data_IF_754068810690
#
_entry.id   IF_754068810690
#
_cell.length_a   1.000
_cell.length_b   1.000
_cell.length_c   1.000
_cell.angle_alpha   90.00
_cell.angle_beta   90.00
_cell.angle_gamma   90.00
#
_symmetry.space_group_name_H-M   'P 1'
#
loop_
_entity.id
_entity.type
_entity.pdbx_description
1 polymer ?
#
# COMPACT_ATOMS: atom_id res chain seq x y z
N UNK A 1 5.55 46.94 29.02
CA UNK A 1 4.46 45.58 28.47
C UNK A 1 4.56 45.06 27.13
N UNK A 2 5.58 44.54 26.68
CA UNK A 2 5.47 43.45 25.69
C UNK A 2 4.73 42.57 25.82
N UNK A 3 3.50 42.80 24.75
CA UNK A 3 3.08 41.45 24.11
C UNK A 3 4.08 40.24 23.77
N UNK A 4 4.19 38.99 24.26
CA UNK A 4 4.63 38.26 23.05
C UNK A 4 3.53 37.08 22.14
N UNK A 5 3.79 37.32 21.34
CA UNK A 5 2.99 36.96 20.07
C UNK A 5 3.36 35.26 20.07
N UNK A 6 2.63 34.27 20.90
CA UNK A 6 2.72 33.00 20.41
C UNK A 6 2.67 32.67 19.40
N UNK A 7 2.95 31.86 18.46
CA UNK A 7 3.43 31.41 17.07
C UNK A 7 2.78 30.16 17.29
N UNK A 8 1.48 29.73 17.24
CA UNK A 8 1.09 28.29 17.76
C UNK A 8 1.27 27.32 15.65
N UNK A 9 2.64 26.89 16.03
CA UNK A 9 3.28 25.74 14.79
C UNK A 9 2.10 24.58 14.85
N UNK A 10 1.52 24.80 13.75
CA UNK A 10 0.83 23.74 13.32
C UNK A 10 1.50 22.12 12.91
N UNK A 11 1.61 21.21 13.34
CA UNK A 11 2.35 20.40 13.49
C UNK A 11 1.04 19.81 12.18
N UNK A 12 1.12 19.77 11.03
CA UNK A 12 0.54 18.83 10.43
C UNK A 12 0.66 17.51 10.35
N UNK A 13 0.36 16.48 11.01
CA UNK A 13 0.61 15.11 10.33
C UNK A 13 0.01 14.60 9.40
N UNK A 14 1.12 14.73 8.60
CA UNK A 14 0.72 13.93 6.72
C UNK A 14 0.66 12.44 7.16
N UNK A 15 -0.09 11.74 6.75
CA UNK A 15 -0.35 10.36 7.02
C UNK A 15 0.54 10.40 5.59
N UNK A 16 1.59 8.99 5.92
CA UNK A 16 1.97 8.70 4.89
C UNK A 16 1.26 8.29 3.73
N UNK A 17 1.21 8.47 2.28
CA UNK A 17 0.67 8.02 1.65
C UNK A 17 1.47 6.70 0.58
N UNK A 18 0.92 5.65 1.34
CA UNK A 18 1.31 4.49 0.83
C UNK A 18 1.26 4.27 -0.35
N UNK A 19 2.72 4.31 -1.38
CA UNK A 19 2.47 3.92 -2.32
C UNK A 19 2.46 2.36 -2.76
N UNK A 20 0.66 2.35 -3.34
CA UNK A 20 0.30 0.92 -3.30
C UNK A 20 0.82 0.03 -4.67
N UNK A 21 1.59 -0.66 -4.03
CA UNK A 21 1.83 -1.78 -5.44
C UNK A 21 1.44 -2.77 -5.63
N UNK A 22 -0.13 -2.57 -5.98
CA UNK A 22 -1.11 -3.67 -6.54
C UNK A 22 -1.81 -3.52 -7.56
N UNK A 23 -1.17 -3.71 -8.84
CA UNK A 23 -1.74 -3.42 -10.26
C UNK A 23 -3.84 -3.53 -9.97
N UNK A 24 -3.89 -5.10 -9.51
CA UNK A 24 -4.75 -6.09 -9.53
C UNK A 24 -5.77 -5.03 -8.66
N UNK A 25 -5.99 -4.20 -7.72
CA UNK A 25 -7.07 -3.64 -6.82
C UNK A 25 -7.25 -2.47 -6.71
N UNK A 26 -7.80 -1.75 -7.19
CA UNK A 26 -7.94 -0.36 -8.09
C UNK A 26 -8.89 -0.52 -6.89
N UNK A 27 -8.59 -0.03 -5.74
CA UNK A 27 -9.86 0.39 -4.25
C UNK A 27 -9.86 1.83 -4.52
N UNK A 28 -10.17 2.58 -5.28
CA UNK A 28 -10.81 3.94 -4.84
C UNK A 28 -11.52 4.10 -3.48
N UNK A 29 -10.63 4.67 -2.91
CA UNK A 29 -11.58 5.47 -1.96
C UNK A 29 -12.25 6.47 -2.31
N UNK A 30 -13.68 6.26 -2.54
CA UNK A 30 -14.46 7.12 -3.34
C UNK A 30 -14.64 8.22 -1.98
N UNK A 31 -14.09 9.22 -1.83
CA UNK A 31 -14.43 10.68 -1.55
C UNK A 31 -15.86 10.77 -1.97
N UNK A 32 -16.48 9.98 -1.37
CA UNK A 32 -18.58 10.19 -1.69
C UNK A 32 -18.38 11.91 -0.76
N UNK A 33 -18.44 12.77 -1.22
CA UNK A 33 -19.25 13.89 -0.34
C UNK A 33 -19.81 13.77 0.22
N UNK A 34 -19.96 13.06 1.34
CA UNK A 34 -20.95 12.82 2.40
C UNK A 34 -21.39 14.19 2.85
N UNK A 35 -22.54 14.56 2.34
CA UNK A 35 -23.52 15.74 2.76
C UNK A 35 -24.02 15.47 4.10
N UNK A 36 -23.84 14.49 4.87
CA UNK A 36 -23.83 13.82 6.03
C UNK A 36 -23.71 15.29 7.32
N UNK A 37 -24.99 16.04 7.44
CA UNK A 37 -25.30 16.92 8.33
C UNK A 37 -24.73 16.55 9.65
N UNK A 38 -24.26 15.48 9.96
CA UNK A 38 -23.62 15.31 11.17
C UNK A 38 -22.69 13.87 11.59
N UNK A 39 -21.16 13.90 11.17
CA UNK A 39 -21.47 11.89 10.94
C UNK A 39 -20.68 11.46 12.46
N UNK A 40 -20.68 12.66 13.12
CA UNK A 40 -21.04 11.80 14.79
C UNK A 40 -21.74 11.16 14.70
N UNK A 41 -23.22 11.45 14.71
CA UNK A 41 -24.50 10.94 14.74
C UNK A 41 -24.72 9.89 13.91
N UNK A 42 -24.55 9.49 12.55
CA UNK A 42 -24.29 9.02 11.77
C UNK A 42 -23.62 7.48 12.20
N UNK A 43 -22.23 8.03 12.98
CA UNK A 43 -21.49 6.82 13.59
C UNK A 43 -22.13 6.37 14.98
N UNK A 44 -22.39 7.05 15.59
CA UNK A 44 -23.20 6.72 16.94
C UNK A 44 -24.12 5.48 16.75
N UNK A 45 -25.21 6.05 15.44
CA UNK A 45 -26.41 5.39 15.09
C UNK A 45 -26.00 4.01 14.91
N UNK A 46 -24.54 3.91 13.79
CA UNK A 46 -24.07 2.99 13.21
C UNK A 46 -23.81 1.53 14.25
N UNK A 47 -23.04 2.06 15.31
CA UNK A 47 -22.76 1.36 16.39
C UNK A 47 -23.23 1.01 17.75
N UNK A 48 -24.36 1.90 17.76
CA UNK A 48 -25.73 1.25 18.36
C UNK A 48 -26.41 0.06 17.82
N UNK A 49 -26.67 0.06 16.40
CA UNK A 49 -27.11 -1.39 15.62
C UNK A 49 -25.81 -2.27 15.53
N UNK A 50 -24.63 -2.23 15.43
CA UNK A 50 -23.74 -3.10 15.60
C UNK A 50 -24.08 -3.55 17.28
N UNK A 51 -24.29 -3.16 17.87
CA UNK A 51 -24.72 -3.69 19.72
C UNK A 51 -24.32 -3.02 21.32
N UNK A 52 -23.40 -1.55 20.77
CA UNK A 52 -23.28 -0.57 21.55
C UNK A 52 -24.12 -0.35 22.01
N UNK A 53 -23.86 0.00 23.37
CA UNK A 53 -24.85 0.67 24.75
C UNK A 53 -24.84 2.56 23.95
N UNK A 54 -25.92 2.82 24.36
CA UNK A 54 -25.65 4.03 23.88
C UNK A 54 -24.89 4.63 24.46
N UNK A 55 -24.54 4.87 25.38
CA UNK A 55 -23.22 5.64 26.01
C UNK A 55 -21.58 5.63 25.19
N UNK A 56 -21.90 4.34 25.27
CA UNK A 56 -20.21 3.72 24.38
C UNK A 56 -20.43 3.90 22.57
N UNK A 57 -21.13 3.80 22.02
CA UNK A 57 -21.40 4.05 20.88
C UNK A 57 -21.17 6.21 20.96
N UNK A 58 -21.72 6.90 21.59
CA UNK A 58 -22.29 7.91 21.78
C UNK A 58 -20.25 8.22 22.09
N UNK A 59 -19.92 8.02 23.13
CA UNK A 59 -18.21 7.82 23.45
C UNK A 59 -17.52 8.11 22.30
N UNK A 60 -17.58 6.66 21.18
CA UNK A 60 -16.60 6.82 20.17
C UNK A 60 -16.85 7.37 19.11
N UNK A 61 -18.21 7.76 18.55
CA UNK A 61 -18.78 8.42 17.51
C UNK A 61 -18.08 9.98 17.99
N UNK A 62 -18.20 10.17 19.19
CA UNK A 62 -17.11 11.88 19.60
C UNK A 62 -15.70 11.89 19.69
N UNK A 63 -15.59 11.19 19.92
CA UNK A 63 -13.89 10.60 20.34
C UNK A 63 -13.56 10.22 18.49
N UNK A 64 -13.81 9.58 17.34
CA UNK A 64 -13.16 9.58 16.37
C UNK A 64 -14.28 10.36 15.58
N UNK A 65 -14.90 11.03 15.26
CA UNK A 65 -16.06 11.79 14.49
C UNK A 65 -14.69 12.73 13.83
N UNK A 66 -13.67 13.53 14.33
CA UNK A 66 -12.84 14.79 13.94
C UNK A 66 -11.63 13.58 13.20
N UNK A 67 -11.72 12.68 13.21
CA UNK A 67 -10.45 11.99 12.70
C UNK A 67 -10.74 11.53 11.54
N UNK A 68 -12.25 11.26 11.03
CA UNK A 68 -12.78 10.27 10.06
C UNK A 68 -13.10 11.50 8.89
N UNK A 69 -13.07 12.85 9.58
CA UNK A 69 -13.32 13.92 9.12
C UNK A 69 -11.76 14.21 8.17
N UNK A 70 -10.78 13.92 9.15
CA UNK A 70 -10.03 15.20 8.76
C UNK A 70 -9.26 13.26 7.94
N UNK A 71 -9.08 12.34 7.81
CA UNK A 71 -8.56 11.89 6.86
C UNK A 71 -9.42 11.08 6.28
N UNK A 72 -10.73 11.72 5.87
CA UNK A 72 -11.26 11.19 4.86
C UNK A 72 -11.86 9.91 4.76
N UNK A 73 -11.83 9.13 5.83
CA UNK A 73 -12.32 7.79 6.23
C UNK A 73 -14.14 8.13 6.20
N UNK A 74 -14.89 6.86 5.38
CA UNK A 74 -15.83 7.36 5.37
C UNK A 74 -17.00 5.93 6.11
N UNK A 75 -18.58 6.60 6.36
CA UNK A 75 -18.36 5.39 7.20
C UNK A 75 -18.79 3.91 6.48
N UNK A 76 -19.64 4.28 5.41
CA UNK A 76 -19.18 2.94 4.57
C UNK A 76 -17.62 1.98 4.32
N UNK A 77 -16.33 2.94 4.81
CA UNK A 77 -15.56 2.11 4.39
C UNK A 77 -15.31 1.43 6.25
N UNK A 78 -15.38 2.18 7.44
CA UNK A 78 -15.43 1.78 8.64
C UNK A 78 -16.42 0.77 8.32
N UNK A 79 -17.54 0.47 7.97
CA UNK A 79 -18.19 -0.95 8.13
C UNK A 79 -17.90 -1.89 7.61
N UNK A 80 -16.86 -1.67 5.89
CA UNK A 80 -16.31 -3.13 5.40
C UNK A 80 -15.60 -3.39 6.23
N UNK A 81 -14.42 -2.75 7.00
CA UNK A 81 -13.26 -3.16 7.71
C UNK A 81 -14.20 -3.68 9.27
N UNK A 82 -14.89 -3.14 9.99
CA UNK A 82 -15.71 -4.06 10.66
C UNK A 82 -16.26 -5.34 10.26
N UNK A 83 -16.70 -5.18 8.97
CA UNK A 83 -17.63 -6.69 8.80
C UNK A 83 -15.98 -7.81 8.26
N UNK A 84 -14.85 -7.29 7.90
CA UNK A 84 -13.89 -8.16 8.14
C UNK A 84 -13.44 -8.43 9.04
N UNK A 85 -13.51 -7.78 10.17
CA UNK A 85 -12.64 -8.06 11.60
C UNK A 85 -13.82 -8.52 12.39
N UNK A 86 -14.94 -8.76 11.85
CA UNK A 86 -16.00 -9.60 13.05
C UNK A 86 -16.76 -10.82 11.93
N UNK A 87 -16.67 -11.14 10.62
CA UNK A 87 -17.03 -12.08 10.16
C UNK A 87 -15.89 -13.78 10.18
N UNK A 88 -17.53 -14.73 10.13
CA UNK A 88 -16.80 -15.65 10.33
C UNK A 88 -15.26 -16.57 9.58
N UNK A 89 -15.63 -16.03 8.09
CA UNK A 89 -14.66 -16.14 6.81
C UNK A 89 -13.89 -14.70 6.69
N UNK A 90 -13.63 -13.47 7.84
CA UNK A 90 -12.67 -12.86 8.29
C UNK A 90 -11.48 -13.32 9.44
N UNK A 91 -11.54 -12.09 10.24
CA UNK A 91 -10.56 -12.43 11.48
C UNK A 91 -11.10 -12.94 12.52
N UNK A 92 -12.64 -12.94 12.37
CA UNK A 92 -13.84 -13.47 13.36
C UNK A 92 -13.23 -12.91 14.82
N UNK A 93 -13.17 -11.71 15.27
CA UNK A 93 -13.13 -11.17 16.11
C UNK A 93 -14.13 -10.78 17.10
N UNK A 94 -14.28 -10.87 18.46
CA UNK A 94 -15.15 -10.76 19.27
C UNK A 94 -15.80 -9.01 18.74
N UNK A 95 -17.04 -8.82 18.85
CA UNK A 95 -17.50 -7.12 18.52
C UNK A 95 -16.39 -6.39 19.47
N UNK A 96 -16.55 -6.74 20.99
CA UNK A 96 -16.40 -5.71 22.02
C UNK A 96 -14.05 -5.26 21.45
N UNK A 97 -13.38 -6.22 21.00
CA UNK A 97 -12.14 -6.30 20.24
C UNK A 97 -12.27 -5.48 18.61
N UNK A 98 -13.11 -5.89 18.15
CA UNK A 98 -13.28 -5.05 16.51
C UNK A 98 -13.32 -4.24 16.46
N UNK A 99 -13.93 -3.00 17.20
CA UNK A 99 -14.56 -1.45 17.06
C UNK A 99 -13.05 -1.24 17.79
N UNK A 100 -12.62 -0.97 18.19
CA UNK A 100 -11.45 -0.61 18.91
C UNK A 100 -10.20 -0.71 17.47
N UNK A 101 -10.11 -1.88 17.52
CA UNK A 101 -9.35 -1.87 16.25
C UNK A 101 -9.70 -1.97 14.57
N UNK A 102 -10.86 -1.58 14.59
CA UNK A 102 -11.14 -0.57 13.52
C UNK A 102 -11.09 0.70 12.87
N UNK A 103 -11.17 1.42 14.47
CA UNK A 103 -10.34 2.60 14.46
C UNK A 103 -8.70 2.45 14.13
N UNK A 104 -8.32 1.92 14.61
CA UNK A 104 -6.23 1.87 14.77
C UNK A 104 -6.16 1.51 13.31
N UNK A 105 -6.91 0.43 12.79
CA UNK A 105 -6.64 0.20 11.16
C UNK A 105 -7.89 0.80 10.39
N UNK A 106 -8.28 1.66 10.09
CA UNK A 106 -8.74 3.17 9.68
C UNK A 106 -7.69 4.55 9.89
N UNK A 107 -6.90 4.56 10.93
CA UNK A 107 -6.15 5.26 11.19
C UNK A 107 -4.63 5.20 10.37
N UNK A 108 -4.74 4.03 10.11
CA UNK A 108 -3.91 3.64 8.72
C UNK A 108 -3.81 3.20 7.72
N UNK A 109 -5.23 3.83 7.03
CA UNK A 109 -5.97 3.81 6.16
C UNK A 109 -6.11 2.33 4.80
N UNK A 110 -5.66 0.96 6.16
CA UNK A 110 -5.61 -0.21 5.58
C UNK A 110 -7.21 -0.54 4.58
N UNK A 111 -6.66 -1.64 3.72
CA UNK A 111 -7.44 -1.76 2.47
C UNK A 111 -7.91 -3.05 3.55
N UNK A 112 -9.27 -2.85 3.92
CA UNK A 112 -10.12 -4.03 4.78
C UNK A 112 -10.24 -5.32 4.15
N UNK A 113 -9.95 -5.77 2.69
CA UNK A 113 -9.68 -7.49 2.08
C UNK A 113 -8.27 -7.71 1.68
N UNK A 114 -7.44 -6.65 1.73
CA UNK A 114 -5.84 -6.91 1.45
C UNK A 114 -5.52 -7.75 3.27
N UNK A 115 -6.64 -7.18 4.20
CA UNK A 115 -6.01 -7.08 5.56
C UNK A 115 -6.48 -8.61 5.85
N UNK A 116 -7.91 -8.92 5.72
CA UNK A 116 -8.17 -10.12 5.93
C UNK A 116 -7.58 -11.57 5.30
N UNK A 117 -7.04 -11.09 3.87
CA UNK A 117 -6.16 -11.57 3.23
C UNK A 117 -4.94 -12.06 3.61
N UNK A 118 -4.25 -11.05 4.15
CA UNK A 118 -3.47 -11.08 4.89
C UNK A 118 -2.67 -11.72 6.06
N UNK A 119 -4.17 -11.76 6.75
CA UNK A 119 -3.90 -12.25 8.33
C UNK A 119 -4.29 -14.03 7.74
N UNK A 120 -5.49 -14.20 6.81
CA UNK A 120 -5.43 -15.83 6.58
C UNK A 120 -4.30 -16.38 5.61
N UNK A 121 -3.33 -15.72 5.24
CA UNK A 121 -1.77 -16.16 4.46
C UNK A 121 -1.05 -16.83 5.57
N UNK A 122 -1.10 -16.05 7.27
CA UNK A 122 -0.40 -15.83 8.04
C UNK A 122 -0.95 -16.84 8.62
N UNK A 123 -2.25 -17.16 9.52
CA UNK A 123 -2.92 -18.00 10.11
C UNK A 123 -2.98 -19.28 9.30
N UNK A 124 -3.67 -19.25 8.54
CA UNK A 124 -4.22 -21.00 7.97
C UNK A 124 -2.90 -21.85 7.94
N UNK A 125 -3.25 -22.69 8.34
CA UNK A 125 -2.42 -24.06 8.54
C UNK A 125 -2.89 -25.08 7.56
N UNK A 126 -4.34 -24.87 7.29
CA UNK A 126 -4.73 -26.44 6.62
C UNK A 126 -4.87 -26.10 5.21
N UNK A 127 -4.38 -26.84 4.21
CA UNK A 127 -4.83 -26.97 3.01
C UNK A 127 -5.93 -27.11 2.22
N UNK A 128 -7.32 -26.08 3.23
CA UNK A 128 -8.45 -26.44 2.92
C UNK A 128 -8.96 -26.61 1.30
N UNK A 129 -7.36 -25.66 0.39
CA UNK A 129 -7.70 -25.32 -1.07
C UNK A 129 -6.33 -26.35 -2.06
N UNK A 130 -5.80 -27.01 -1.24
CA UNK A 130 -5.11 -27.85 -2.44
C UNK A 130 -4.08 -26.99 -3.38
N UNK A 131 -3.36 -25.95 -3.06
CA UNK A 131 -2.39 -25.50 -3.85
C UNK A 131 -1.14 -24.64 -3.13
N UNK A 132 -1.54 -24.09 -1.77
CA UNK A 132 -0.85 -23.32 -0.93
C UNK A 132 -0.31 -23.72 0.52
N UNK A 133 0.42 -24.29 1.50
CA UNK A 133 0.37 -23.86 2.69
C UNK A 133 0.43 -22.31 3.44
N UNK A 134 -0.42 -21.50 4.52
CA UNK A 134 0.34 -20.47 5.00
C UNK A 134 1.35 -20.52 5.90
N UNK A 135 1.41 -19.67 6.33
CA UNK A 135 2.65 -19.48 6.98
C UNK A 135 2.14 -20.25 8.85
N UNK A 136 0.99 -21.03 8.91
CA UNK A 136 1.09 -20.95 9.90
C UNK A 136 0.87 -20.82 11.40
N UNK A 137 0.71 -19.35 11.46
CA UNK A 137 1.11 -18.70 13.02
C UNK A 137 -0.36 -19.13 13.55
N UNK A 138 0.35 -18.44 15.02
CA UNK A 138 -0.98 -18.15 15.99
C UNK A 138 -2.06 -16.77 15.56
N UNK A 139 -3.11 -17.26 15.85
CA UNK A 139 -4.01 -16.49 15.65
C UNK A 139 -3.83 -14.94 15.75
N UNK A 140 -2.87 -14.66 17.11
CA UNK A 140 -2.56 -13.51 17.64
C UNK A 140 -1.41 -12.72 17.11
N UNK A 141 -0.67 -13.82 16.77
CA UNK A 141 0.84 -13.36 15.95
C UNK A 141 0.28 -12.60 14.81
N UNK A 142 -1.05 -13.39 13.96
CA UNK A 142 -1.16 -13.19 12.64
C UNK A 142 -2.13 -11.80 12.31
N UNK A 143 -2.70 -11.61 13.92
CA UNK A 143 -3.56 -10.39 13.93
C UNK A 143 -2.64 -8.83 14.39
N UNK A 144 -1.43 -9.49 14.61
CA UNK A 144 -0.53 -8.24 15.10
C UNK A 144 0.29 -7.98 14.01
N UNK A 145 0.55 -8.48 12.97
CA UNK A 145 1.70 -8.54 12.02
C UNK A 145 1.03 -8.08 10.72
N UNK A 146 0.08 -8.96 10.49
CA UNK A 146 -1.38 -8.60 9.48
C UNK A 146 -0.94 -6.93 9.22
N UNK A 147 -1.31 -6.19 10.14
CA UNK A 147 -1.45 -4.68 9.68
C UNK A 147 -0.08 -3.63 9.61
N UNK A 148 1.01 -4.71 9.87
CA UNK A 148 2.36 -4.02 9.09
C UNK A 148 2.69 -4.28 8.07
N UNK A 149 2.11 -5.42 7.55
CA UNK A 149 2.60 -5.91 6.53
C UNK A 149 2.28 -5.63 4.78
N UNK A 150 0.54 -5.32 5.38
CA UNK A 150 -0.23 -4.56 4.28
C UNK A 150 0.61 -2.84 4.49
N UNK A 151 0.39 -2.22 5.60
CA UNK A 151 0.88 -1.08 5.56
C UNK A 151 2.38 -0.36 5.32
N UNK A 152 3.36 -1.65 4.84
CA UNK A 152 4.49 -2.08 4.18
C UNK A 152 3.95 -2.24 2.46
N UNK A 153 2.68 -2.59 2.12
CA UNK A 153 2.40 -2.63 0.93
C UNK A 153 2.73 -4.04 0.52
N UNK A 154 2.67 -5.41 1.24
CA UNK A 154 2.91 -6.18 1.64
C UNK A 154 1.98 -6.80 0.32
N UNK A 155 2.01 -7.67 -0.43
CA UNK A 155 0.63 -8.46 -1.55
C UNK A 155 0.80 -9.84 -0.79
N UNK A 156 -0.73 -10.22 -0.29
CA UNK A 156 -0.24 -11.67 0.61
C UNK A 156 -0.29 -12.19 -0.52
N UNK A 157 -0.62 -12.67 -1.62
CA UNK A 157 -0.04 -13.43 -2.59
C UNK A 157 1.14 -13.72 -2.66
N UNK A 158 1.61 -12.33 -3.19
CA UNK A 158 3.35 -12.49 -3.00
C UNK A 158 4.19 -13.62 -2.04
N UNK A 159 3.54 -12.86 -0.85
CA UNK A 159 4.08 -13.33 0.56
C UNK A 159 3.86 -15.09 0.53
N UNK A 160 2.68 -14.82 0.05
CA UNK A 160 2.50 -16.87 0.19
C UNK A 160 3.43 -17.77 -1.12
N UNK A 161 3.40 -17.02 -2.13
CA UNK A 161 4.02 -17.40 -3.10
C UNK A 161 5.61 -17.40 -2.77
N UNK A 162 6.40 -16.88 -2.32
CA UNK A 162 7.45 -16.46 -1.95
C UNK A 162 7.62 -17.20 -0.91
N UNK A 163 6.64 -17.29 0.19
CA UNK A 163 6.99 -18.03 1.35
C UNK A 163 6.79 -19.93 0.88
N UNK A 164 6.50 -20.26 -0.08
CA UNK A 164 6.38 -21.68 -0.91
C UNK A 164 7.98 -22.14 -1.77
N UNK A 165 8.39 -20.82 -2.51
CA UNK A 165 10.14 -21.04 -3.06
C UNK A 165 10.93 -21.28 -1.99
N UNK A 166 10.56 -20.50 -0.57
CA UNK A 166 11.75 -20.74 0.39
C UNK A 166 11.60 -21.75 1.32
N UNK A 167 10.67 -22.57 1.33
CA UNK A 167 10.57 -23.73 2.42
C UNK A 167 11.09 -24.68 1.67
N UNK A 168 11.75 -25.44 1.29
CA UNK A 168 12.40 -27.20 1.26
C UNK A 168 11.92 -28.09 1.85
N UNK A 169 11.21 -27.64 2.84
CA UNK A 169 10.29 -29.07 4.10
C UNK A 169 11.04 -28.77 5.56
N UNK A 170 12.15 -28.65 5.67
CA UNK A 170 13.13 -28.94 7.33
C UNK A 170 12.90 -27.75 7.95
N UNK A 171 12.89 -26.76 7.72
CA UNK A 171 12.60 -25.60 8.30
C UNK A 171 12.04 -24.26 7.43
N UNK A 172 10.95 -23.67 8.24
CA UNK A 172 10.15 -22.50 7.51
C UNK A 172 10.51 -21.36 8.35
N UNK A 173 11.01 -20.76 7.13
CA UNK A 173 11.77 -19.51 7.92
C UNK A 173 10.60 -18.15 7.60
N UNK A 174 9.59 -18.36 8.45
CA UNK A 174 8.46 -17.54 8.36
C UNK A 174 8.69 -16.27 8.30
N UNK A 175 9.86 -16.16 9.56
CA UNK A 175 10.51 -14.43 9.93
C UNK A 175 10.74 -13.69 8.76
N UNK A 176 11.98 -14.48 8.33
CA UNK A 176 13.06 -14.15 7.45
C UNK A 176 11.67 -13.63 5.87
N UNK A 177 10.77 -14.82 5.56
CA UNK A 177 10.33 -14.42 4.41
C UNK A 177 9.32 -13.62 4.33
N UNK A 178 8.94 -13.17 5.48
CA UNK A 178 7.95 -11.74 5.90
C UNK A 178 8.73 -10.61 5.94
N UNK A 179 10.03 -10.78 6.52
CA UNK A 179 10.85 -9.42 6.49
C UNK A 179 11.46 -9.37 5.15
N UNK A 180 11.35 -10.00 3.54
CA UNK A 180 12.38 -9.97 2.49
C UNK A 180 10.43 -9.33 1.51
N UNK A 181 9.62 -10.05 1.92
CA UNK A 181 8.00 -9.66 1.37
C UNK A 181 7.71 -8.07 1.82
N UNK A 182 7.98 -7.86 3.46
CA UNK A 182 7.79 -6.20 3.19
C UNK A 182 9.36 -5.33 2.71
N UNK A 183 9.92 -5.92 2.60
CA UNK A 183 11.18 -5.48 1.91
C UNK A 183 10.71 -4.87 0.27
N UNK A 184 10.07 -5.68 -0.29
CA UNK A 184 9.32 -5.43 -1.04
C UNK A 184 10.11 -6.85 -2.49
N UNK A 185 10.70 -7.67 -2.03
CA UNK A 185 10.80 -8.88 -2.53
C UNK A 185 9.81 -9.62 -3.27
N UNK A 186 9.32 -9.72 -4.85
CA UNK A 186 8.63 -10.52 -5.84
C UNK A 186 9.31 -12.15 -5.80
N UNK A 187 7.98 -12.64 -5.70
CA UNK A 187 8.43 -14.19 -5.44
C UNK A 187 8.70 -14.98 -7.19
N UNK A 188 8.38 -14.16 -7.69
CA UNK A 188 9.22 -14.86 -9.09
C UNK A 188 10.61 -14.09 -9.29
N UNK A 189 11.05 -12.94 -9.26
CA UNK A 189 12.23 -12.34 -9.28
C UNK A 189 13.11 -13.44 -7.88
N UNK A 190 12.78 -13.36 -7.20
CA UNK A 190 13.42 -14.06 -6.30
C UNK A 190 13.61 -15.89 -6.61
N UNK A 191 12.55 -16.38 -7.29
CA UNK A 191 12.89 -17.59 -7.79
C UNK A 191 13.77 -18.01 -9.01
N UNK A 192 13.76 -16.72 -9.98
CA UNK A 192 14.40 -16.73 -11.02
C UNK A 192 16.03 -16.38 -11.04
N UNK A 193 16.19 -15.54 -9.96
CA UNK A 193 17.64 -15.02 -9.26
C UNK A 193 18.35 -16.59 -8.25
N UNK A 194 16.99 -17.31 -7.76
CA UNK A 194 17.64 -18.54 -6.66
C UNK A 194 18.13 -19.90 -7.61
N UNK A 195 17.22 -19.24 -8.97
CA UNK A 195 17.39 -20.35 -10.22
C UNK A 195 18.78 -20.34 -10.69
N UNK A 196 19.21 -19.14 -10.49
CA UNK A 196 20.46 -18.67 -10.98
C UNK A 196 21.71 -18.97 -10.34
N UNK A 197 21.96 -18.97 -9.22
CA UNK A 197 22.70 -18.76 -8.29
C UNK A 197 22.99 -19.79 -6.87
N UNK A 198 22.09 -20.71 -7.18
CA UNK A 198 21.52 -21.57 -5.81
C UNK A 198 22.03 -20.57 -4.51
N UNK A 199 22.18 -19.58 -4.18
CA UNK A 199 22.52 -18.56 -3.25
C UNK A 199 21.09 -18.08 -2.40
N UNK A 200 20.49 -18.50 -1.34
CA UNK A 200 19.10 -17.77 -1.26
C UNK A 200 19.31 -16.54 -0.80
N UNK A 201 20.31 -15.82 0.04
CA UNK A 201 20.30 -14.19 0.22
C UNK A 201 21.14 -13.43 -0.92
N UNK A 202 21.42 -14.35 -2.00
CA UNK A 202 21.91 -13.36 -3.02
C UNK A 202 20.81 -12.95 -4.30
N UNK A 203 19.89 -13.99 -4.04
CA UNK A 203 18.69 -14.32 -4.94
C UNK A 203 17.61 -13.15 -4.00
N UNK A 204 17.61 -13.13 -2.81
CA UNK A 204 16.45 -12.20 -2.57
C UNK A 204 17.16 -10.91 -2.43
N UNK A 205 18.53 -10.60 -2.44
CA UNK A 205 18.84 -9.13 -2.61
C UNK A 205 19.08 -8.52 -4.00
N UNK A 206 18.75 -9.59 -5.25
CA UNK A 206 18.77 -9.21 -6.49
C UNK A 206 17.17 -8.72 -6.41
N UNK A 207 16.60 -10.04 -6.29
CA UNK A 207 14.86 -9.70 -6.24
C UNK A 207 14.32 -8.58 -5.92
N UNK A 208 15.09 -7.47 -4.74
CA UNK A 208 14.43 -6.42 -4.17
C UNK A 208 14.80 -5.62 -5.15
N UNK A 209 16.20 -5.45 -5.30
CA UNK A 209 17.12 -4.42 -6.47
C UNK A 209 15.89 -4.73 -7.28
N UNK A 210 15.84 -5.58 -8.44
CA UNK A 210 15.31 -5.54 -9.43
C UNK A 210 14.21 -4.75 -9.47
N UNK A 211 12.89 -5.56 -8.35
CA UNK A 211 11.34 -4.97 -8.15
C UNK A 211 11.36 -3.55 -7.77
N UNK A 212 12.29 -2.77 -7.70
CA UNK A 212 12.47 -1.37 -7.37
C UNK A 212 13.42 -0.77 -8.26
N UNK A 213 13.73 -1.16 -9.14
CA UNK A 213 14.40 -0.25 -9.93
C UNK A 213 13.29 0.76 -10.99
N UNK A 214 13.68 2.73 -10.08
CA UNK A 214 12.78 3.01 -10.65
C UNK A 214 11.89 3.30 -10.16
N UNK A 215 10.60 2.63 -8.99
CA UNK A 215 10.00 2.98 -8.83
C UNK A 215 9.78 2.92 -7.14
N UNK A 216 10.72 2.73 -6.28
CA UNK A 216 10.14 3.06 -5.04
C UNK A 216 11.45 3.47 -4.20
N UNK A 217 11.24 4.71 -4.04
CA UNK A 217 12.52 5.46 -2.52
C UNK A 217 12.32 5.22 -1.12
N UNK A 218 13.28 5.26 -0.36
CA UNK A 218 12.91 4.87 1.13
C UNK A 218 13.61 6.20 1.67
N UNK A 219 13.22 6.77 2.87
CA UNK A 219 14.10 8.01 3.16
C UNK A 219 15.42 7.33 4.33
N UNK A 220 16.94 7.02 4.02
CA UNK A 220 17.63 6.96 5.15
C UNK A 220 17.76 7.71 6.49
N UNK A 221 18.14 7.81 6.90
CA UNK A 221 18.62 8.46 8.58
C UNK A 221 19.11 9.85 8.04
N UNK A 222 20.01 9.87 7.41
CA UNK A 222 20.54 11.69 6.63
C UNK A 222 19.09 12.46 6.42
N UNK A 223 18.09 11.36 6.02
CA UNK A 223 17.00 12.35 5.81
C UNK A 223 16.81 12.39 3.74
N UNK A 224 17.62 11.67 3.19
CA UNK A 224 17.35 11.44 2.02
C UNK A 224 17.08 10.19 1.37
N UNK A 225 16.44 10.30 0.65
CA UNK A 225 15.65 9.23 -0.52
C UNK A 225 16.65 8.41 -1.05
N UNK A 226 16.45 7.01 -1.29
CA UNK A 226 17.42 6.48 -2.39
C UNK A 226 16.52 5.36 -3.09
N UNK A 227 17.12 5.10 -4.39
CA UNK A 227 16.32 3.79 -4.96
C UNK A 227 16.69 2.85 -3.87
N UNK A 228 16.40 1.29 -4.37
CA UNK A 228 16.96 0.08 -3.18
C UNK A 228 18.31 -0.31 -3.53
N UNK A 229 18.79 0.28 -5.06
CA UNK A 229 20.65 0.01 -5.27
C UNK A 229 21.54 1.20 -4.35
N UNK A 230 20.93 2.23 -4.52
CA UNK A 230 21.19 3.47 -4.04
C UNK A 230 21.33 3.51 -2.60
N UNK A 231 20.49 2.05 -1.94
CA UNK A 231 20.42 2.64 -0.34
C UNK A 231 21.69 1.47 -0.07
N UNK A 232 21.50 0.19 -0.72
CA UNK A 232 22.36 -1.06 -1.16
C UNK A 232 24.07 -0.31 -0.75
N UNK A 233 24.50 1.11 -1.69
CA UNK A 233 25.28 1.32 -1.94
C UNK A 233 25.89 2.14 -0.67
N UNK A 234 24.97 2.84 0.05
CA UNK A 234 25.03 4.02 1.04
C UNK A 234 25.14 2.99 2.84
N UNK A 235 24.57 1.68 2.53
CA UNK A 235 24.57 0.91 4.08
C UNK A 235 25.43 0.12 3.90
N UNK A 236 25.78 -0.59 2.50
CA UNK A 236 26.75 -1.51 2.46
C UNK A 236 25.62 -3.20 3.30
N UNK A 237 26.47 -3.68 3.57
CA UNK A 237 25.40 -5.15 4.38
C UNK A 237 24.59 -5.42 5.19
N UNK A 238 24.51 -3.79 6.05
CA UNK A 238 23.21 -3.29 6.73
C UNK A 238 22.17 -2.94 5.50
N UNK A 239 21.90 -2.45 4.57
CA UNK A 239 21.12 -2.80 4.05
C UNK A 239 19.37 -2.37 3.73
N UNK A 240 19.60 -3.85 3.88
CA UNK A 240 17.95 -4.89 4.16
C UNK A 240 17.92 -4.07 5.05
N UNK A 241 17.95 -4.43 6.51
CA UNK A 241 17.39 -4.09 7.27
C UNK A 241 17.39 -2.29 7.92
N UNK A 242 18.07 -2.26 7.34
CA UNK A 242 17.71 -0.78 7.34
C UNK A 242 16.79 -0.25 6.02
N UNK A 243 16.54 -0.43 4.99
CA UNK A 243 15.52 -0.67 4.18
C UNK A 243 13.90 -1.12 4.48
N UNK A 244 13.87 -2.32 5.42
CA UNK A 244 12.52 -2.57 5.66
C UNK A 244 12.16 -1.55 6.66
N UNK A 245 13.19 -0.83 7.58
CA UNK A 245 13.17 -0.10 8.54
C UNK A 245 12.51 1.48 8.20
N UNK A 246 12.67 1.96 7.40
CA UNK A 246 12.98 2.96 6.49
C UNK A 246 11.62 3.30 5.98
N UNK A 247 10.76 4.68 6.37
CA UNK A 247 9.77 4.63 6.08
C UNK A 247 9.50 4.86 4.33
N UNK A 248 8.61 4.47 3.41
CA UNK A 248 8.00 4.47 1.85
C UNK A 248 7.97 6.23 1.76
N UNK A 249 9.17 6.80 0.86
CA UNK A 249 9.39 8.17 0.40
C UNK A 249 7.88 8.34 -0.52
N UNK A 250 7.00 9.16 -0.41
CA UNK A 250 5.87 9.39 -1.15
C UNK A 250 6.54 9.54 -2.42
N UNK A 251 5.25 9.59 -3.26
CA UNK A 251 5.86 9.74 -4.71
C UNK A 251 6.32 10.77 -5.17
N UNK A 252 7.81 9.95 -6.14
CA UNK A 252 8.34 10.98 -6.69
C UNK A 252 8.31 11.14 -8.21
N UNK A 253 7.63 12.76 -8.76
CA UNK A 253 7.65 13.06 -9.63
C UNK A 253 8.73 12.98 -10.42
N UNK A 254 8.72 13.24 -12.00
CA UNK A 254 10.14 13.18 -12.80
C UNK A 254 10.97 14.15 -12.67
N UNK A 255 10.75 15.38 -11.92
CA UNK A 255 11.74 16.23 -11.31
C UNK A 255 12.66 15.58 -10.35
N UNK A 256 12.21 14.45 -9.66
CA UNK A 256 13.19 13.79 -8.51
C UNK A 256 12.08 14.40 -7.23
N UNK A 257 11.76 15.41 -6.97
CA UNK A 257 11.15 15.73 -5.87
C UNK A 257 10.15 14.47 -5.28
N UNK A 258 10.50 14.32 -4.07
CA UNK A 258 8.81 13.71 -3.31
C UNK A 258 7.44 14.48 -2.81
N UNK A 259 6.50 14.09 -3.31
CA UNK A 259 5.10 14.50 -3.32
C UNK A 259 4.05 14.59 -2.07
N UNK A 260 3.86 15.07 -1.65
CA UNK A 260 2.68 14.35 -0.79
C UNK A 260 1.15 13.88 -1.80
N UNK A 261 0.47 12.97 -1.40
CA UNK A 261 -0.84 12.30 -2.84
C UNK A 261 -1.32 14.11 -3.49
N UNK A 262 -2.16 14.96 -2.60
CA UNK A 262 -2.42 16.45 -3.19
C UNK A 262 -1.31 17.06 -3.39
N UNK A 263 -0.23 17.28 -3.67
CA UNK A 263 0.95 17.37 -3.85
C UNK A 263 1.18 17.28 -5.22
N UNK A 264 1.38 15.79 -5.36
CA UNK A 264 1.42 15.04 -6.39
C UNK A 264 0.55 14.95 -7.68
N UNK A 265 -0.80 15.41 -7.14
CA UNK A 265 -1.84 15.40 -7.81
C UNK A 265 -1.87 16.74 -8.65
N UNK A 266 -1.24 18.09 -7.66
CA UNK A 266 -1.34 19.06 -8.25
C UNK A 266 -0.14 19.62 -9.04
N UNK A 267 0.89 18.70 -8.82
CA UNK A 267 1.95 18.77 -9.68
C UNK A 267 1.77 18.14 -10.92
N UNK A 268 0.93 16.80 -11.15
CA UNK A 268 0.73 16.64 -12.75
C UNK A 268 -0.73 16.83 -12.94
N UNK A 269 -0.93 17.70 -12.80
CA UNK A 269 -3.05 17.98 -12.60
C UNK A 269 -3.16 17.51 -13.80
N UNK A 270 -3.42 17.56 -15.50
CA UNK A 270 -3.98 17.08 -15.97
C UNK A 270 -3.26 15.93 -17.30
N UNK A 271 -1.57 16.72 -17.14
CA UNK A 271 -0.67 15.66 -17.64
C UNK A 271 -0.03 13.97 -17.10
N UNK A 272 -1.23 13.98 -16.06
CA UNK A 272 -0.85 12.32 -15.62
C UNK A 272 -1.52 11.36 -16.68
N UNK A 273 -2.70 12.13 -17.46
CA UNK A 273 -3.38 10.64 -18.86
C UNK A 273 -2.64 11.15 -19.85
N UNK A 274 -2.63 9.88 -20.17
CA UNK A 274 -1.67 9.54 -21.41
C UNK A 274 -2.28 10.27 -22.37
N UNK A 275 -2.36 11.39 -23.76
CA UNK A 275 -3.11 12.21 -24.43
C UNK A 275 -4.21 11.20 -25.21
N UNK A 276 -4.11 9.89 -25.28
CA UNK A 276 -4.69 8.98 -25.88
C UNK A 276 -6.26 9.03 -24.52
N UNK A 277 -6.18 8.83 -23.01
CA UNK A 277 -7.33 9.08 -22.51
C UNK A 277 -7.80 9.74 -22.71
N UNK A 278 -7.12 11.37 -23.04
CA UNK A 278 -7.75 12.50 -22.76
C UNK A 278 -8.98 12.72 -24.52
N UNK A 279 -8.21 11.48 -25.17
CA UNK A 279 -9.48 11.62 -26.59
C UNK A 279 -10.49 10.69 -26.14
N UNK A 280 -10.84 9.85 -25.35
CA UNK A 280 -11.83 9.14 -25.38
C UNK A 280 -12.92 9.85 -24.32
N UNK A 281 -12.42 10.86 -23.89
CA UNK A 281 -13.37 11.57 -22.53
C UNK A 281 -14.02 12.81 -23.74
N UNK A 282 -13.46 13.03 -24.55
CA UNK A 282 -13.80 14.35 -25.53
C UNK A 282 -14.74 13.51 -26.59
N UNK A 283 -14.35 12.37 -27.07
CA UNK A 283 -14.99 11.93 -28.45
C UNK A 283 -16.52 11.59 -27.84
N UNK A 284 -16.61 11.40 -26.50
CA UNK A 284 -18.11 10.67 -26.26
C UNK A 284 -19.23 11.88 -26.18
N UNK A 285 -18.76 13.33 -26.35
CA UNK A 285 -19.67 14.25 -26.67
C UNK A 285 -20.34 14.24 -28.21
N UNK A 286 -20.14 13.60 -29.03
CA UNK A 286 -20.74 13.67 -30.75
C UNK A 286 -21.17 12.53 -31.12
N UNK A 287 -22.02 12.52 -31.50
CA UNK A 287 -22.99 11.89 -32.50
C UNK A 287 -23.14 10.25 -32.87
N UNK A 288 -24.57 9.89 -32.40
CA UNK A 288 -24.75 8.77 -33.23
C UNK A 288 -24.19 8.29 -34.81
N UNK A 289 -23.44 7.12 -35.15
CA UNK A 289 -23.56 6.78 -36.42
C UNK A 289 -23.18 5.35 -36.14
N UNK A 290 -23.86 4.37 -36.57
CA UNK A 290 -23.31 3.15 -37.35
C UNK A 290 -21.92 3.39 -38.67
N UNK A 291 -21.27 2.18 -38.16
CA UNK A 291 -20.73 1.38 -39.31
C UNK A 291 -19.54 0.05 -38.35
N UNK A 292 -19.95 -1.33 -38.93
CA UNK A 292 -19.08 -1.81 -39.85
C UNK A 292 -17.85 -2.36 -38.84
N UNK A 293 -17.52 -3.77 -39.03
CA UNK A 293 -16.62 -4.60 -38.79
C UNK A 293 -16.30 -5.30 -39.70
N UNK A 294 -14.93 -4.97 -39.77
CA UNK A 294 -13.55 -5.64 -40.93
C UNK A 294 -12.30 -5.03 -41.03
N UNK A 295 -11.68 -5.92 -40.51
CA UNK A 295 -10.09 -5.25 -40.87
C UNK A 295 -9.07 -5.73 -40.08
N UNK A 296 -8.61 -6.87 -40.48
CA UNK A 296 -7.04 -7.87 -40.09
C UNK A 296 -6.10 -6.68 -39.71
N UNK A 297 -5.14 -6.61 -38.94
CA UNK A 297 -4.11 -5.20 -38.96
C UNK A 297 -2.67 -6.23 -38.09
N UNK A 298 -2.21 -6.46 -38.70
CA UNK A 298 -0.51 -7.06 -38.43
C UNK A 298 -0.17 -6.64 -37.04
N UNK A 299 0.04 -7.18 -35.83
CA UNK A 299 1.21 -6.48 -35.11
C UNK A 299 2.55 -6.46 -35.46
N UNK A 300 3.16 -5.02 -35.10
CA UNK A 300 4.74 -4.57 -35.25
C UNK A 300 5.14 -4.60 -34.41
N UNK A 301 6.44 -4.79 -34.23
CA UNK A 301 6.94 -4.53 -32.38
C UNK A 301 7.67 -3.23 -32.10
N UNK A 302 7.25 -3.22 -30.97
CA UNK A 302 7.46 -1.84 -29.88
C UNK A 302 9.06 -0.83 -30.07
N UNK A 303 9.59 -0.81 -30.54
CA UNK A 303 10.67 -0.27 -30.68
C UNK A 303 11.03 2.00 -30.00
N UNK A 304 11.03 1.66 -28.91
CA UNK A 304 11.23 2.81 -28.16
C UNK A 304 12.65 3.49 -28.22
N UNK A 305 12.46 4.98 -28.97
CA UNK A 305 13.69 5.35 -29.34
C UNK A 305 13.38 6.93 -29.09
N UNK A 306 13.98 7.43 -28.50
CA UNK A 306 14.44 9.05 -28.37
C UNK A 306 14.81 10.10 -26.68
N UNK A 307 15.75 9.46 -26.72
CA UNK A 307 16.84 10.48 -26.41
C UNK A 307 16.13 11.91 -25.73
N UNK A 308 17.24 12.11 -24.72
CA UNK A 308 17.54 12.83 -23.72
C UNK A 308 18.49 13.27 -23.20
N UNK A 309 19.68 14.56 -23.94
CA UNK A 309 20.53 14.68 -24.02
C UNK A 309 20.96 14.70 -22.59
N UNK A 310 22.13 14.27 -22.07
CA UNK A 310 23.04 14.34 -20.95
C UNK A 310 23.14 15.50 -20.69
N UNK A 311 23.57 16.80 -19.89
CA UNK A 311 24.00 18.01 -19.70
C UNK A 311 25.99 17.36 -19.78
N UNK A 312 26.38 18.22 -19.94
CA UNK A 312 28.19 17.98 -20.54
C UNK A 312 28.15 18.57 -18.96
N UNK A 313 29.53 17.81 -18.63
CA UNK A 313 30.27 17.65 -16.68
C UNK A 313 31.91 19.08 -17.39
N UNK A 314 31.81 20.60 -16.95
CA UNK A 314 32.74 20.83 -16.87
C UNK A 314 33.92 20.54 -16.78
N UNK A 315 34.97 20.82 -17.57
CA UNK A 315 36.26 20.12 -16.97
C UNK A 315 36.85 20.69 -16.09
N UNK A 316 37.69 20.59 -14.79
CA UNK A 316 38.50 21.56 -13.50
C UNK A 316 39.17 22.23 -14.39
N UNK A 317 39.13 23.28 -13.60
CA UNK A 317 39.86 24.25 -13.42
C UNK A 317 39.92 25.35 -12.35
#
# INVERSE_FOLDING_TARGET
MARSSLAMTLVMLMLPATARRNKDDTFIMQAGISEAPDLEAELSSWLREEGLSYADAGWWAQKESWYLETCGATLPYLKKLYEELTASRGIALPQGDAIPKMFDYAKKALDPVQLSNMYWVLYDCNHAYGHAKGLCQYPKEALEQAPALVEMGTSSKELLKLYNFMTDDIERPKKEVMEFAAAGCEADRYWSAYQATHHKLVAVDEAIRTSFEMQAFRYAEDGKYYTASQFKDHYGSNWLKKWSASPAAQKVAEDGKAYSVPQFWEFFKDDWLPTEAKVQVEGSKVGNAKAHCGGSGRMHPWHYAKSAKQPAIPPDQ
#
